data_IF_267727648728
#
_entry.id   IF_267727648728
#
_cell.length_a   1.000
_cell.length_b   1.000
_cell.length_c   1.000
_cell.angle_alpha   90.00
_cell.angle_beta   90.00
_cell.angle_gamma   90.00
#
_symmetry.space_group_name_H-M   'P 1'
#
loop_
_entity.id
_entity.type
_entity.pdbx_description
1 polymer ?
#
# COMPACT_ATOMS: atom_id res chain seq x y z
N UNK A 1 -5.79 47.78 31.18
CA UNK A 1 -5.59 46.54 31.58
C UNK A 1 -6.57 46.08 30.40
N UNK A 2 -5.82 45.60 29.21
CA UNK A 2 -4.71 44.32 29.00
C UNK A 2 -4.91 42.93 29.84
N UNK A 3 -5.45 41.96 28.67
CA UNK A 3 -4.65 41.41 27.73
C UNK A 3 -5.38 39.91 27.31
N UNK A 4 -6.06 39.81 26.50
CA UNK A 4 -6.13 38.27 25.65
C UNK A 4 -6.58 38.31 24.37
N UNK A 5 -5.34 38.83 23.64
CA UNK A 5 -5.19 38.49 21.90
C UNK A 5 -3.97 37.69 22.06
N UNK A 6 -3.93 36.25 21.38
CA UNK A 6 -2.83 36.23 20.35
C UNK A 6 -2.31 34.39 20.91
N UNK A 7 -3.62 33.86 21.23
CA UNK A 7 -3.50 32.18 20.56
C UNK A 7 -2.87 32.34 18.62
N UNK A 8 -1.30 32.62 18.98
CA UNK A 8 -0.79 32.40 17.35
C UNK A 8 -1.71 31.40 16.32
N UNK A 9 -2.20 31.73 15.40
CA UNK A 9 -2.44 30.84 14.21
C UNK A 9 -1.15 30.13 13.66
N UNK A 10 -0.12 30.57 14.00
CA UNK A 10 1.22 29.88 13.50
C UNK A 10 1.31 28.31 14.29
N UNK A 11 0.66 27.53 15.22
CA UNK A 11 1.32 26.74 15.74
C UNK A 11 -0.10 25.77 15.02
N UNK A 12 -0.70 25.81 14.30
CA UNK A 12 -1.88 24.83 13.67
C UNK A 12 -1.37 24.80 12.30
N UNK A 13 -0.62 25.70 12.06
CA UNK A 13 0.14 25.43 10.37
C UNK A 13 1.38 24.63 10.56
N UNK A 14 2.51 24.47 11.44
CA UNK A 14 3.20 23.69 11.94
C UNK A 14 2.68 22.17 11.84
N UNK A 15 1.35 22.34 12.81
CA UNK A 15 0.87 20.71 12.97
C UNK A 15 0.26 19.88 11.57
N UNK A 16 0.63 20.82 10.58
CA UNK A 16 0.21 20.41 9.46
C UNK A 16 1.13 19.48 8.44
N UNK A 17 2.80 19.51 8.87
CA UNK A 17 3.66 18.99 8.46
C UNK A 17 3.98 17.79 8.85
N UNK A 18 3.51 17.24 10.19
CA UNK A 18 3.92 16.06 10.75
C UNK A 18 2.50 15.52 11.29
N UNK A 19 1.97 15.38 10.52
CA UNK A 19 0.52 13.88 10.43
C UNK A 19 1.37 12.59 10.58
N UNK A 20 1.68 12.13 11.69
CA UNK A 20 1.86 10.33 11.67
C UNK A 20 0.49 9.89 12.05
N UNK A 21 -0.01 9.51 10.90
CA UNK A 21 -1.33 8.48 10.60
C UNK A 21 -1.00 7.60 10.73
N UNK A 22 -1.00 6.57 11.69
CA UNK A 22 -0.86 4.98 11.79
C UNK A 22 -1.60 4.24 10.58
N UNK A 23 -1.30 3.73 9.94
CA UNK A 23 -2.50 3.02 8.80
C UNK A 23 -1.93 1.37 8.57
N UNK A 24 -2.77 1.13 8.09
CA UNK A 24 -3.53 -0.52 7.77
C UNK A 24 -1.70 -1.29 7.37
N UNK A 25 -2.19 -2.66 6.99
CA UNK A 25 -1.23 -3.56 6.61
C UNK A 25 -1.04 -3.52 4.94
N UNK A 26 -0.24 -2.84 4.25
CA UNK A 26 -0.08 -3.22 2.95
C UNK A 26 0.51 -4.69 3.07
N UNK A 27 0.54 -5.29 1.62
CA UNK A 27 1.77 -6.24 1.17
C UNK A 27 2.69 -5.38 0.86
N UNK A 28 3.83 -6.92 1.13
CA UNK A 28 4.96 -6.13 0.43
C UNK A 28 5.39 -6.60 -1.00
N UNK A 29 4.92 -6.00 -2.45
CA UNK A 29 4.87 -6.79 -3.28
C UNK A 29 6.32 -7.18 -3.82
N UNK A 30 7.42 -6.63 -3.37
CA UNK A 30 8.99 -7.61 -3.65
C UNK A 30 9.11 -8.92 -3.67
N UNK A 31 7.83 -9.63 -2.54
CA UNK A 31 8.12 -11.23 -2.19
C UNK A 31 7.36 -11.56 -3.31
N UNK A 32 6.13 -10.78 -3.52
CA UNK A 32 5.36 -11.78 -4.60
C UNK A 32 5.99 -11.71 -5.72
N UNK A 33 6.80 -10.33 -6.44
CA UNK A 33 7.78 -10.30 -7.89
C UNK A 33 9.48 -11.65 -7.48
N UNK A 34 9.56 -11.76 -6.40
CA UNK A 34 10.55 -12.62 -6.54
C UNK A 34 10.20 -14.10 -6.96
N UNK A 35 8.78 -14.52 -6.64
CA UNK A 35 8.37 -15.57 -6.84
C UNK A 35 8.04 -15.62 -8.35
N UNK A 36 7.56 -14.49 -8.46
CA UNK A 36 6.55 -14.45 -9.85
C UNK A 36 5.00 -14.69 -9.75
N UNK A 37 4.65 -14.67 -8.28
CA UNK A 37 3.08 -14.74 -7.92
C UNK A 37 2.57 -13.40 -8.56
N UNK A 38 1.11 -13.43 -8.42
CA UNK A 38 0.12 -12.48 -7.90
C UNK A 38 -0.25 -12.03 -6.60
N UNK A 39 -0.55 -10.92 -6.10
CA UNK A 39 -0.91 -10.77 -4.40
C UNK A 39 -1.74 -11.82 -3.79
N UNK A 40 -2.73 -12.39 -4.63
CA UNK A 40 -4.03 -13.19 -4.39
C UNK A 40 -3.31 -14.91 -3.98
N UNK A 41 -1.87 -15.36 -4.17
CA UNK A 41 -1.43 -16.15 -4.08
C UNK A 41 -1.15 -16.27 -2.43
N UNK A 42 -0.85 -14.69 -2.04
CA UNK A 42 -0.11 -14.94 -0.20
C UNK A 42 -1.84 -14.04 0.54
N UNK A 43 -2.51 -13.65 -0.27
CA UNK A 43 -3.75 -12.59 0.56
C UNK A 43 -5.06 -13.36 0.30
N UNK A 44 -6.82 -12.74 0.55
CA UNK A 44 -7.66 -13.07 0.32
C UNK A 44 -7.68 -12.37 -0.45
N UNK A 45 -7.61 -10.96 -0.51
CA UNK A 45 -7.65 -9.39 -1.17
C UNK A 45 -6.94 -9.88 -2.51
N UNK A 46 -7.86 -10.29 -3.80
CA UNK A 46 -7.28 -10.31 -5.09
C UNK A 46 -5.89 -9.14 -4.93
N UNK A 47 -6.13 -7.97 -4.88
CA UNK A 47 -5.34 -6.65 -4.88
C UNK A 47 -4.03 -6.70 -3.88
N UNK A 48 -4.12 -7.76 -3.13
CA UNK A 48 -3.04 -7.63 -2.10
C UNK A 48 -3.48 -7.08 -0.70
N UNK A 49 -2.73 -7.44 0.38
CA UNK A 49 -3.44 -6.44 2.01
C UNK A 49 -4.05 -7.57 2.42
N UNK A 50 -4.07 -6.93 3.85
CA UNK A 50 -4.95 -7.43 4.68
C UNK A 50 -4.80 -8.75 5.27
N UNK A 51 -5.38 -9.84 5.34
CA UNK A 51 -5.53 -11.37 5.92
C UNK A 51 -4.68 -11.79 4.55
N UNK A 52 -3.90 -13.01 5.29
CA UNK A 52 -3.51 -13.76 4.48
C UNK A 52 -4.07 -15.09 4.19
N UNK A 53 -4.03 -15.99 2.90
CA UNK A 53 -4.70 -17.27 2.93
C UNK A 53 -3.67 -18.08 3.84
N UNK A 54 -4.18 -19.42 3.49
CA UNK A 54 -3.57 -20.66 4.23
C UNK A 54 -1.77 -20.52 2.98
N UNK A 55 -1.64 -20.17 2.12
CA UNK A 55 -0.35 -20.50 1.60
C UNK A 55 0.28 -19.40 2.21
N UNK A 56 0.21 -17.99 2.27
CA UNK A 56 0.96 -17.30 2.86
C UNK A 56 0.86 -17.24 3.91
N UNK A 57 0.32 -17.71 5.02
CA UNK A 57 0.34 -17.97 6.71
C UNK A 57 1.48 -19.40 7.01
N UNK A 58 1.09 -20.41 6.25
CA UNK A 58 1.40 -21.42 6.99
C UNK A 58 2.99 -22.07 6.12
N UNK A 59 2.61 -21.36 4.67
CA UNK A 59 4.28 -21.63 3.96
C UNK A 59 5.25 -20.10 3.50
N UNK A 60 4.65 -19.38 3.32
CA UNK A 60 5.42 -18.14 2.99
C UNK A 60 6.36 -17.71 4.07
N UNK A 61 5.48 -17.59 5.06
CA UNK A 61 5.74 -16.90 6.67
C UNK A 61 6.67 -18.17 7.33
N UNK A 62 6.35 -19.00 7.50
CA UNK A 62 6.85 -19.90 8.18
C UNK A 62 8.12 -20.68 7.58
N UNK A 63 8.32 -20.52 6.63
CA UNK A 63 9.25 -21.24 5.87
C UNK A 63 10.40 -20.05 4.91
N UNK A 64 9.30 -19.20 3.81
CA UNK A 64 10.00 -18.97 3.30
C UNK A 64 11.16 -17.35 3.44
N UNK A 65 10.24 -16.19 4.39
CA UNK A 65 10.47 -15.70 5.29
C UNK A 65 12.26 -15.41 6.36
N UNK A 66 11.57 -16.13 7.06
CA UNK A 66 12.71 -16.23 8.24
C UNK A 66 14.11 -16.82 7.88
N UNK A 67 14.95 -16.17 8.94
CA UNK A 67 16.37 -16.96 8.40
C UNK A 67 16.48 -18.27 9.34
N UNK A 68 17.16 -18.90 8.36
CA UNK A 68 17.50 -20.54 8.54
C UNK A 68 17.02 -21.54 8.26
N UNK A 69 15.63 -21.15 8.16
CA UNK A 69 14.43 -22.35 7.51
C UNK A 69 14.63 -22.50 6.17
N UNK A 70 15.35 -23.45 5.54
CA UNK A 70 15.59 -23.99 4.26
C UNK A 70 14.55 -24.95 3.67
N UNK A 71 13.66 -24.72 2.95
CA UNK A 71 13.14 -26.17 2.35
C UNK A 71 14.10 -27.05 1.90
N UNK A 72 13.72 -28.17 1.56
CA UNK A 72 14.66 -28.81 1.31
C UNK A 72 15.28 -29.04 -0.18
N UNK A 73 16.31 -28.68 -0.81
CA UNK A 73 17.26 -27.94 -1.58
C UNK A 73 18.02 -26.55 -2.53
N UNK A 74 18.78 -27.08 -2.96
CA UNK A 74 19.47 -25.58 -3.49
C UNK A 74 18.68 -24.70 -4.11
N UNK A 75 17.21 -24.95 -4.28
CA UNK A 75 16.20 -23.98 -4.75
C UNK A 75 16.19 -22.74 -3.88
N UNK A 76 16.49 -21.82 -4.30
CA UNK A 76 16.28 -20.63 -3.54
C UNK A 76 14.86 -20.01 -4.10
N UNK A 77 13.44 -20.75 -5.02
CA UNK A 77 12.72 -20.24 -5.61
C UNK A 77 11.83 -21.79 -5.24
N UNK A 78 10.75 -21.86 -4.83
CA UNK A 78 9.65 -22.59 -4.99
C UNK A 78 8.64 -22.91 -6.26
N UNK A 79 8.55 -23.36 -7.36
CA UNK A 79 7.79 -23.37 -7.93
C UNK A 79 6.66 -23.71 -7.11
N UNK A 80 5.28 -23.19 -7.44
CA UNK A 80 4.30 -24.13 -7.18
C UNK A 80 4.07 -25.36 -7.78
N UNK A 81 3.71 -26.75 -7.10
CA UNK A 81 3.58 -27.68 -8.09
C UNK A 81 3.01 -27.63 -9.43
N UNK A 82 3.14 -28.12 -10.82
CA UNK A 82 2.68 -27.72 -12.15
C UNK A 82 1.39 -28.45 -11.57
N UNK A 83 0.32 -28.02 -12.32
CA UNK A 83 -0.99 -28.29 -12.36
C UNK A 83 -1.40 -29.57 -12.98
N UNK A 84 -0.17 -30.55 -13.25
CA UNK A 84 -0.41 -31.46 -14.19
C UNK A 84 -0.84 -33.36 -13.55
N UNK A 85 -1.06 -32.68 -11.85
CA UNK A 85 -1.48 -33.95 -10.84
C UNK A 85 0.22 -34.45 -10.77
N UNK A 86 0.88 -34.36 -11.10
CA UNK A 86 2.34 -35.20 -10.39
C UNK A 86 2.45 -34.16 -9.10
N UNK A 87 1.83 -34.59 -8.22
CA UNK A 87 2.81 -34.99 -7.10
C UNK A 87 3.96 -35.67 -6.73
N UNK A 88 5.11 -34.58 -5.77
CA UNK A 88 6.21 -35.53 -5.89
C UNK A 88 5.74 -36.90 -5.33
N UNK A 89 6.24 -38.15 -5.75
CA UNK A 89 5.91 -39.83 -5.05
C UNK A 89 6.52 -39.69 -3.73
N UNK A 90 7.01 -39.00 -3.23
CA UNK A 90 7.84 -38.93 -2.13
C UNK A 90 7.60 -37.57 -1.06
N UNK A 91 6.74 -37.54 -0.18
CA UNK A 91 6.25 -36.93 0.63
C UNK A 91 7.53 -36.35 1.64
N UNK A 92 8.76 -36.00 1.01
CA UNK A 92 10.27 -35.27 1.79
C UNK A 92 9.95 -34.28 1.97
N UNK A 93 8.93 -32.87 1.71
CA UNK A 93 8.97 -31.44 1.95
C UNK A 93 8.32 -31.34 3.14
N UNK A 94 8.60 -33.20 4.17
CA UNK A 94 8.26 -32.31 5.70
C UNK A 94 9.11 -31.14 5.65
N UNK A 95 8.52 -30.33 6.08
CA UNK A 95 9.45 -29.21 7.05
C UNK A 95 9.07 -30.47 8.39
N UNK A 96 10.52 -30.61 8.73
CA UNK A 96 10.87 -31.10 10.32
C UNK A 96 9.70 -30.76 11.18
N UNK A 97 8.84 -30.95 11.85
CA UNK A 97 7.65 -30.35 12.68
C UNK A 97 8.46 -29.90 13.91
N UNK A 98 8.76 -28.81 13.74
CA UNK A 98 9.59 -27.74 14.53
C UNK A 98 8.83 -27.77 15.60
N UNK A 99 8.93 -28.28 16.78
CA UNK A 99 7.96 -27.80 17.78
C UNK A 99 7.91 -26.77 18.44
N UNK A 100 8.62 -25.72 17.96
CA UNK A 100 8.82 -24.74 17.91
C UNK A 100 8.18 -23.30 17.51
N UNK A 101 6.93 -24.05 16.32
CA UNK A 101 5.67 -22.85 15.99
C UNK A 101 4.82 -22.89 17.02
N UNK A 102 4.35 -22.64 17.87
CA UNK A 102 2.90 -22.69 18.87
C UNK A 102 1.93 -21.99 18.09
N UNK A 103 2.25 -20.77 17.42
CA UNK A 103 0.75 -20.06 16.94
C UNK A 103 -0.03 -20.63 15.42
N UNK A 104 -1.28 -21.25 15.66
CA UNK A 104 -2.09 -20.84 14.69
C UNK A 104 -3.10 -20.55 14.30
N UNK A 105 -3.30 -19.38 13.05
CA UNK A 105 -4.46 -18.13 13.14
C UNK A 105 -5.95 -18.87 13.04
N UNK A 106 -5.74 -20.47 12.54
CA UNK A 106 -6.87 -20.71 12.29
C UNK A 106 -8.32 -21.27 13.64
N UNK A 107 -8.64 -20.38 13.81
CA UNK A 107 -9.72 -20.48 15.04
C UNK A 107 -10.72 -22.36 14.52
N UNK A 108 -10.95 -22.41 13.27
CA UNK A 108 -11.82 -23.49 12.33
C UNK A 108 -11.58 -23.51 11.53
N UNK A 109 -12.24 -24.75 10.44
CA UNK A 109 -12.02 -24.57 8.88
C UNK A 109 -12.46 -23.86 8.45
N UNK A 110 -13.54 -22.91 8.63
CA UNK A 110 -14.67 -21.28 8.20
C UNK A 110 -13.90 -19.90 8.63
N UNK A 111 -12.83 -19.90 9.44
CA UNK A 111 -12.41 -19.16 10.52
C UNK A 111 -11.39 -18.69 10.63
N UNK A 112 -10.54 -18.00 9.88
CA UNK A 112 -9.13 -17.70 10.35
C UNK A 112 -9.03 -16.12 11.47
N UNK A 113 -8.42 -15.69 12.25
CA UNK A 113 -7.70 -14.82 12.63
C UNK A 113 -6.55 -14.30 13.01
N UNK A 114 -6.14 -12.98 12.04
CA UNK A 114 -4.99 -12.68 11.96
C UNK A 114 -4.51 -11.14 12.51
N UNK A 115 -3.26 -11.07 12.42
CA UNK A 115 -3.36 -9.57 13.48
C UNK A 115 -1.70 -9.05 13.27
N UNK A 116 -1.87 -7.67 12.76
CA UNK A 116 -0.54 -6.84 12.77
C UNK A 116 -0.39 -5.77 13.99
N UNK A 117 0.93 -5.92 14.50
CA UNK A 117 1.57 -4.81 15.16
C UNK A 117 2.63 -4.34 15.02
N UNK A 118 2.88 -2.98 14.90
CA UNK A 118 3.48 -2.33 14.18
C UNK A 118 3.92 -1.34 15.44
N UNK A 119 5.61 -1.36 15.80
CA UNK A 119 5.99 -0.28 16.80
C UNK A 119 7.52 0.22 15.98
N UNK A 120 7.30 1.90 16.11
CA UNK A 120 8.23 2.31 15.44
C UNK A 120 9.20 3.50 16.02
N UNK A 121 10.24 3.54 16.27
CA UNK A 121 10.96 4.50 16.21
C UNK A 121 11.42 5.73 15.26
N UNK A 122 11.22 7.06 15.18
CA UNK A 122 11.40 7.87 14.48
C UNK A 122 12.36 9.01 14.82
N UNK A 123 13.36 9.43 14.15
CA UNK A 123 14.35 10.70 14.60
C UNK A 123 14.17 11.55 12.95
N UNK A 124 13.63 12.49 12.79
CA UNK A 124 13.72 13.18 12.02
C UNK A 124 13.97 14.37 11.94
N UNK A 125 14.97 15.26 11.03
CA UNK A 125 15.79 16.51 11.29
C UNK A 125 16.00 16.88 9.80
N UNK A 126 15.21 17.95 9.95
CA UNK A 126 15.27 19.38 8.50
C UNK A 126 16.48 19.63 9.00
N UNK A 127 16.88 20.73 7.69
CA UNK A 127 18.37 20.98 7.67
C UNK A 127 18.26 22.50 8.39
N UNK A 128 16.80 23.18 7.56
CA UNK A 128 16.30 24.61 8.52
C UNK A 128 15.13 24.69 9.17
N UNK A 129 15.10 25.80 9.97
CA UNK A 129 13.89 25.79 10.84
C UNK A 129 12.96 26.67 9.87
N UNK A 130 11.54 26.37 10.63
CA UNK A 130 10.45 27.31 9.81
C UNK A 130 10.85 28.75 9.47
N UNK A 131 11.64 29.55 9.81
CA UNK A 131 12.33 30.75 9.48
C UNK A 131 13.55 30.80 10.06
N UNK A 132 14.23 31.74 9.04
CA UNK A 132 15.77 31.75 8.69
C UNK A 132 16.42 31.69 10.16
N UNK A 133 15.50 31.90 11.29
CA UNK A 133 16.01 32.62 13.12
C UNK A 133 15.74 31.75 13.53
N UNK A 134 15.13 30.50 13.20
CA UNK A 134 14.19 29.51 14.16
C UNK A 134 15.29 28.27 13.63
N UNK A 135 15.77 27.39 15.12
CA UNK A 135 16.33 26.19 15.27
C UNK A 135 15.32 25.33 14.31
N UNK A 136 15.99 24.54 13.82
CA UNK A 136 15.09 23.28 13.18
C UNK A 136 14.58 22.16 13.89
N UNK A 137 12.99 22.10 13.61
CA UNK A 137 12.25 21.15 14.70
C UNK A 137 12.43 19.95 14.31
N UNK A 138 13.21 19.38 15.02
CA UNK A 138 13.24 17.47 15.27
C UNK A 138 12.96 16.94 15.96
N UNK A 139 12.33 15.92 15.13
CA UNK A 139 11.28 14.94 15.77
C UNK A 139 12.03 13.82 16.37
N UNK A 140 12.16 13.34 17.24
CA UNK A 140 12.80 11.82 17.82
C UNK A 140 11.60 11.30 18.87
N UNK A 141 11.01 10.35 18.83
CA UNK A 141 9.55 10.31 19.08
C UNK A 141 9.80 8.33 18.70
N UNK A 142 8.79 7.34 19.82
CA UNK A 142 8.55 6.44 19.89
C UNK A 142 6.67 6.07 19.70
N UNK A 143 5.93 5.70 18.75
CA UNK A 143 5.30 5.65 18.36
C UNK A 143 4.56 4.04 18.04
N UNK A 144 3.00 3.79 17.91
CA UNK A 144 2.48 2.70 17.52
C UNK A 144 1.61 3.13 16.24
N UNK A 145 2.65 2.65 15.08
CA UNK A 145 2.65 2.89 14.15
C UNK A 145 1.66 1.88 12.99
N UNK A 146 1.10 0.84 13.75
CA UNK A 146 -0.40 -0.12 13.28
C UNK A 146 -0.84 -1.11 14.28
N UNK A 147 -1.82 -1.42 14.31
CA UNK A 147 -2.44 -2.12 15.40
C UNK A 147 -3.73 -2.61 15.46
N UNK A 148 -4.14 -3.86 14.47
CA UNK A 148 -4.93 -4.43 13.23
C UNK A 148 -5.42 -5.41 14.12
N UNK A 149 -6.42 -5.91 13.64
CA UNK A 149 -7.10 -7.25 14.09
C UNK A 149 -7.79 -7.81 12.78
N UNK A 150 -7.70 -8.91 11.71
CA UNK A 150 -7.64 -9.86 10.51
C UNK A 150 -8.77 -10.62 10.72
N UNK A 151 -9.85 -10.88 9.90
CA UNK A 151 -11.12 -12.01 10.24
C UNK A 151 -11.26 -12.33 8.73
N UNK A 152 -11.05 -13.43 8.45
CA UNK A 152 -11.49 -14.31 7.09
C UNK A 152 -12.65 -15.11 7.70
N UNK A 153 -13.77 -15.47 6.93
CA UNK A 153 -14.97 -16.09 7.35
C UNK A 153 -15.31 -16.59 5.48
N UNK A 154 -15.01 -17.77 5.79
CA UNK A 154 -15.24 -18.75 4.93
C UNK A 154 -16.68 -19.62 4.72
N UNK A 155 -17.71 -18.71 4.25
CA UNK A 155 -19.16 -19.17 4.42
C UNK A 155 -19.34 -20.23 3.71
N UNK A 156 -18.90 -20.24 2.47
CA UNK A 156 -18.74 -21.47 1.62
C UNK A 156 -17.91 -21.85 0.45
N UNK A 157 -17.68 -22.51 -0.54
CA UNK A 157 -16.88 -22.51 -1.10
C UNK A 157 -16.90 -21.72 -2.57
N UNK A 158 -17.55 -20.55 -2.65
CA UNK A 158 -17.90 -19.89 -3.06
C UNK A 158 -17.80 -17.76 -2.63
N UNK A 159 -17.75 -18.18 -1.27
CA UNK A 159 -18.02 -17.00 -0.47
C UNK A 159 -17.44 -16.82 0.88
N UNK A 160 -16.79 -15.78 0.50
CA UNK A 160 -15.80 -15.35 1.74
C UNK A 160 -15.77 -14.17 2.53
N UNK A 161 -16.39 -13.98 3.49
CA UNK A 161 -16.16 -12.72 4.27
C UNK A 161 -15.18 -12.19 5.06
N UNK A 162 -14.36 -10.81 5.35
CA UNK A 162 -13.36 -10.16 5.30
C UNK A 162 -14.02 -9.22 6.41
N UNK A 163 -13.13 -8.98 7.72
CA UNK A 163 -13.48 -7.87 8.57
C UNK A 163 -11.79 -7.62 9.01
N UNK A 164 -11.74 -6.33 8.32
CA UNK A 164 -10.20 -6.08 8.90
C UNK A 164 -10.75 -4.84 9.91
N UNK A 165 -9.79 -4.98 11.50
CA UNK A 165 -10.31 -3.36 12.25
C UNK A 165 -8.95 -3.14 12.55
N UNK A 166 -8.28 -1.46 12.29
CA UNK A 166 -7.32 -1.40 12.37
C UNK A 166 -7.88 -0.16 13.90
N UNK A 167 -7.05 0.26 14.88
CA UNK A 167 -6.91 1.05 16.07
C UNK A 167 -6.44 2.81 15.80
N UNK A 168 -6.46 2.44 14.36
CA UNK A 168 -6.19 3.97 13.76
C UNK A 168 -6.12 4.02 11.90
N UNK A 169 -6.54 2.58 11.44
CA UNK A 169 -6.95 2.79 9.88
C UNK A 169 -8.37 2.66 9.59
N UNK A 170 -9.22 2.49 10.66
CA UNK A 170 -10.70 2.29 10.55
C UNK A 170 -10.72 0.79 10.16
N UNK A 171 -11.88 0.49 9.28
CA UNK A 171 -12.25 -0.38 9.17
C UNK A 171 -12.20 -1.23 7.48
N UNK A 172 -12.22 -2.03 7.21
CA UNK A 172 -12.47 -2.69 5.73
C UNK A 172 -13.42 -3.76 6.09
N UNK A 173 -14.29 -3.70 5.15
CA UNK A 173 -15.59 -5.13 5.15
C UNK A 173 -16.31 -5.39 4.09
N UNK A 174 -16.01 -6.79 3.54
CA UNK A 174 -16.48 -6.86 2.49
C UNK A 174 -16.71 -8.31 1.92
N UNK A 175 -17.35 -9.18 0.93
CA UNK A 175 -17.51 -10.31 0.58
C UNK A 175 -16.75 -10.51 -0.47
N UNK A 176 -16.36 -11.77 -1.08
CA UNK A 176 -15.68 -11.95 -2.05
C UNK A 176 -16.23 -13.27 -2.31
N UNK A 177 -16.43 -12.86 -3.63
CA UNK A 177 -17.58 -14.47 -4.28
C UNK A 177 -16.87 -14.83 -5.59
N UNK A 178 -16.38 -15.93 -5.50
CA UNK A 178 -15.66 -17.07 -6.60
C UNK A 178 -17.02 -17.52 -7.17
N UNK A 179 -16.56 -16.97 -8.86
CA UNK A 179 -17.36 -17.49 -9.62
C UNK A 179 -17.18 -19.24 -10.22
N UNK A 180 -16.13 -18.82 -10.15
CA UNK A 180 -15.54 -20.52 -10.51
C UNK A 180 -14.59 -20.91 -8.85
N UNK A 181 -14.84 -22.50 -8.69
CA UNK A 181 -14.63 -23.01 -7.69
C UNK A 181 -13.91 -24.28 -7.90
N UNK A 182 -13.65 -24.32 -9.19
CA UNK A 182 -12.52 -25.45 -10.04
C UNK A 182 -11.62 -24.73 -10.68
N UNK A 183 -10.62 -24.92 -10.96
CA UNK A 183 -9.63 -24.57 -11.81
C UNK A 183 -9.86 -24.44 -13.38
N UNK A 184 -10.34 -23.10 -13.61
CA UNK A 184 -11.05 -22.74 -14.96
C UNK A 184 -9.71 -21.40 -15.81
N UNK A 185 -10.01 -21.46 -17.05
CA UNK A 185 -9.07 -21.25 -18.07
C UNK A 185 -9.03 -19.37 -17.56
N UNK A 186 -10.42 -18.88 -17.00
CA UNK A 186 -10.47 -17.65 -16.38
C UNK A 186 -11.03 -17.43 -15.06
N UNK A 187 -10.48 -17.54 -14.08
CA UNK A 187 -10.52 -17.06 -12.91
C UNK A 187 -11.26 -15.79 -12.94
N UNK A 188 -13.01 -15.78 -12.19
CA UNK A 188 -13.30 -14.30 -12.01
C UNK A 188 -13.94 -14.73 -10.45
N UNK A 189 -13.60 -13.36 -9.82
CA UNK A 189 -14.24 -13.38 -8.72
C UNK A 189 -14.69 -11.72 -8.59
N UNK A 190 -15.80 -10.88 -8.15
CA UNK A 190 -16.44 -10.45 -7.61
C UNK A 190 -16.44 -9.68 -5.68
N UNK A 191 -15.89 -8.65 -5.94
CA UNK A 191 -15.71 -8.20 -4.41
C UNK A 191 -16.67 -7.07 -3.80
N UNK A 192 -17.12 -6.86 -2.86
CA UNK A 192 -18.43 -6.60 -2.51
C UNK A 192 -18.23 -5.63 -1.21
N UNK A 193 -18.09 -4.20 -1.23
CA UNK A 193 -18.23 -4.01 0.62
C UNK A 193 -17.30 -2.76 0.48
N UNK A 194 -16.20 -2.86 1.65
CA UNK A 194 -15.95 -1.08 1.66
C UNK A 194 -14.26 -1.73 1.36
N UNK A 195 -13.33 -1.72 0.53
CA UNK A 195 -11.98 -1.80 0.08
C UNK A 195 -11.13 -0.66 0.20
N UNK A 196 -10.00 -0.73 -0.11
CA UNK A 196 -8.92 -0.03 -0.82
C UNK A 196 -9.20 -0.32 -2.38
N UNK A 197 -9.22 0.22 -3.73
CA UNK A 197 -9.27 -0.32 -4.63
C UNK A 197 -7.95 -0.48 -5.39
N UNK A 198 -8.00 -1.06 -6.46
CA UNK A 198 -6.70 -2.09 -7.33
C UNK A 198 -6.08 -0.78 -8.00
N UNK A 199 -5.03 -0.40 -7.57
CA UNK A 199 -4.22 0.77 -8.72
C UNK A 199 -2.95 0.26 -7.82
N UNK A 200 -2.03 0.68 -8.97
CA UNK A 200 -0.44 0.79 -9.15
C UNK A 200 0.13 -1.12 -7.93
N UNK A 201 0.78 -0.42 -7.32
CA UNK A 201 1.77 -1.80 -6.53
C UNK A 201 1.35 -1.08 -5.31
N UNK A 202 0.60 -2.70 -4.41
CA UNK A 202 0.21 -2.19 -3.20
C UNK A 202 1.39 -1.97 -2.08
N UNK A 203 2.52 -1.49 -2.16
CA UNK A 203 3.64 -1.43 -1.08
C UNK A 203 2.76 -0.75 0.07
N UNK A 204 3.51 -1.39 1.33
CA UNK A 204 3.62 -1.00 2.76
C UNK A 204 3.86 -0.06 2.97
N UNK A 205 4.65 0.59 2.77
CA UNK A 205 5.63 1.92 3.10
C UNK A 205 4.63 3.21 3.45
N UNK A 206 4.15 3.54 4.47
CA UNK A 206 3.35 3.73 4.92
C UNK A 206 3.29 6.09 4.19
N UNK A 207 4.78 6.41 3.45
CA UNK A 207 4.60 7.55 3.01
C UNK A 207 5.11 7.73 1.57
N UNK A 208 5.00 6.34 1.11
CA UNK A 208 4.99 6.53 -0.55
C UNK A 208 4.56 7.49 -1.25
N UNK A 209 4.58 8.11 -2.18
CA UNK A 209 4.49 9.68 -2.95
C UNK A 209 4.01 8.72 -3.75
N UNK A 210 3.76 7.47 -4.58
CA UNK A 210 2.86 6.93 -5.68
C UNK A 210 1.43 6.50 -4.66
N UNK A 211 1.30 6.48 -3.56
CA UNK A 211 0.27 5.63 -2.36
C UNK A 211 -0.58 7.16 -1.99
N UNK A 212 0.10 7.76 -0.79
CA UNK A 212 -0.65 7.91 0.05
C UNK A 212 -1.10 9.93 -0.88
N UNK A 213 0.47 10.59 -1.25
CA UNK A 213 0.13 11.79 -1.96
C UNK A 213 -1.02 11.65 -2.72
N UNK A 214 -1.11 10.35 -3.40
CA UNK A 214 -2.50 10.80 -4.53
C UNK A 214 -3.62 10.18 -3.66
N UNK A 215 -3.81 9.50 -2.69
CA UNK A 215 -4.95 9.63 -1.63
C UNK A 215 -5.13 7.78 -2.50
N UNK A 216 -4.34 7.46 -2.00
CA UNK A 216 -4.19 5.84 -2.21
C UNK A 216 -3.61 5.15 -1.55
N UNK A 217 -3.74 5.64 -0.11
CA UNK A 217 -2.28 5.35 0.87
C UNK A 217 -3.28 4.44 2.08
N UNK A 218 -3.20 3.88 2.93
CA UNK A 218 -3.52 2.30 3.73
C UNK A 218 -4.72 2.79 4.28
N UNK A 219 -5.08 3.87 4.50
CA UNK A 219 -6.63 4.82 4.80
C UNK A 219 -7.63 4.79 3.62
N UNK A 220 -7.51 5.00 2.16
CA UNK A 220 -7.76 5.82 1.27
C UNK A 220 -8.73 4.42 0.61
N UNK A 221 -10.10 3.73 1.35
CA UNK A 221 -10.99 3.38 1.09
C UNK A 221 -12.23 3.40 0.79
N UNK A 222 -13.05 2.83 0.03
CA UNK A 222 -14.01 3.00 -0.97
C UNK A 222 -15.45 2.24 -0.89
N UNK A 223 -16.68 2.52 -0.86
CA UNK A 223 -17.54 1.14 -0.84
C UNK A 223 -18.01 1.15 -2.06
N UNK A 224 -18.00 -0.05 -2.66
CA UNK A 224 -18.20 -0.66 -4.08
C UNK A 224 -18.38 -1.89 -4.37
N UNK A 225 -18.52 -2.43 -5.58
CA UNK A 225 -18.26 -3.69 -5.84
C UNK A 225 -16.84 -3.15 -7.16
N UNK A 226 -15.69 -4.63 -7.08
CA UNK A 226 -14.74 -4.57 -8.19
C UNK A 226 -15.22 -6.28 -8.68
N UNK A 227 -14.90 -6.37 -9.94
CA UNK A 227 -14.68 -7.16 -10.27
C UNK A 227 -13.12 -7.82 -10.77
N UNK A 228 -12.52 -8.91 -10.79
CA UNK A 228 -11.32 -9.19 -10.84
C UNK A 228 -11.28 -10.56 -11.64
N UNK A 229 -10.41 -10.81 -13.06
CA UNK A 229 -10.68 -11.41 -13.44
C UNK A 229 -9.08 -12.03 -13.59
N UNK A 230 -8.60 -13.12 -13.62
CA UNK A 230 -7.13 -13.67 -13.77
C UNK A 230 -7.40 -14.91 -15.06
N UNK A 231 -6.16 -14.56 -15.96
CA UNK A 231 -6.64 -15.15 -17.46
C UNK A 231 -5.19 -15.69 -18.12
N UNK A 232 -4.71 -16.37 -17.22
CA UNK A 232 -3.36 -16.83 -17.27
C UNK A 232 -2.52 -16.22 -16.76
N UNK A 233 -1.11 -15.59 -17.52
CA UNK A 233 -0.59 -14.03 -17.31
C UNK A 233 -0.74 -13.03 -17.25
N UNK A 234 -2.58 -12.88 -17.55
CA UNK A 234 -3.12 -11.39 -17.53
C UNK A 234 -4.25 -11.54 -16.26
N UNK A 235 -3.89 -10.10 -15.63
CA UNK A 235 -5.05 -9.97 -14.39
C UNK A 235 -5.54 -8.68 -14.84
N UNK A 236 -6.69 -8.90 -14.61
CA UNK A 236 -7.73 -7.27 -14.80
C UNK A 236 -8.67 -7.39 -13.51
N UNK A 237 -8.94 -5.69 -12.83
CA UNK A 237 -9.84 -5.72 -11.95
C UNK A 237 -10.04 -4.20 -12.40
N UNK A 238 -11.49 -4.50 -12.30
CA UNK A 238 -12.83 -3.08 -12.54
C UNK A 238 -13.40 -2.74 -11.57
N UNK A 239 -13.34 -1.73 -10.81
CA UNK A 239 -14.04 -1.12 -9.53
C UNK A 239 -14.94 -0.32 -10.08
N UNK A 240 -16.59 -0.01 -9.17
CA UNK A 240 -17.65 0.97 -9.39
C UNK A 240 -17.57 1.30 -7.90
N UNK A 241 -16.92 2.42 -7.54
CA UNK A 241 -17.18 3.11 -6.14
C UNK A 241 -18.31 4.25 -5.82
N UNK A 242 -17.62 4.80 -4.61
CA UNK A 242 -18.76 5.94 -4.39
C UNK A 242 -17.77 7.20 -4.27
N UNK A 243 -16.73 6.89 -4.82
CA UNK A 243 -15.73 7.95 -4.89
C UNK A 243 -15.22 8.89 -3.69
N UNK A 244 -15.15 8.36 -2.39
CA UNK A 244 -15.12 9.29 -1.01
C UNK A 244 -14.02 8.54 -0.63
N UNK A 245 -13.00 8.05 -1.12
CA UNK A 245 -11.99 7.60 -0.64
C UNK A 245 -11.42 8.25 0.97
N UNK A 246 -11.53 7.34 1.87
CA UNK A 246 -11.28 7.50 3.58
C UNK A 246 -11.39 6.51 4.48
N UNK A 247 -11.77 6.99 5.38
CA UNK A 247 -12.18 6.23 6.36
C UNK A 247 -13.93 6.27 7.12
N UNK A 248 -14.29 6.97 5.86
CA UNK A 248 -16.06 7.25 6.43
C UNK A 248 -16.72 6.20 6.76
N UNK A 249 -17.42 6.11 8.31
CA UNK A 249 -18.54 5.20 8.49
C UNK A 249 -19.33 4.73 7.71
N UNK A 250 -19.97 5.81 7.59
CA UNK A 250 -21.17 5.70 6.01
C UNK A 250 -21.03 7.13 5.84
N UNK A 251 -20.88 6.76 4.46
CA UNK A 251 -20.93 7.31 3.08
C UNK A 251 -22.40 8.23 2.75
N UNK A 252 -22.85 9.15 2.73
CA UNK A 252 -23.91 10.17 2.53
C UNK A 252 -23.71 10.75 0.98
N UNK A 253 -22.47 10.44 0.38
CA UNK A 253 -22.42 10.59 -0.82
C UNK A 253 -23.60 10.29 -1.68
N UNK A 254 -24.36 11.56 -2.67
CA UNK A 254 -25.28 11.21 -3.58
C UNK A 254 -26.28 11.03 -3.23
N UNK A 255 -26.47 11.70 -1.78
CA UNK A 255 -28.05 11.77 -0.66
C UNK A 255 -28.73 13.46 -0.97
N UNK A 256 -27.45 14.28 -1.52
CA UNK A 256 -27.76 15.46 -2.30
C UNK A 256 -28.50 15.23 -4.01
N UNK A 257 -29.58 15.72 -4.16
CA UNK A 257 -30.30 15.94 -6.01
C UNK A 257 -29.28 16.06 -6.93
N UNK A 258 -28.04 17.01 -6.21
CA UNK A 258 -26.97 17.06 -7.51
C UNK A 258 -25.32 16.90 -7.34
N UNK A 259 -25.33 15.40 -6.74
CA UNK A 259 -24.32 15.07 -6.94
C UNK A 259 -24.20 13.32 -6.95
N UNK A 260 -24.65 13.24 -8.26
CA UNK A 260 -24.27 11.61 -8.65
C UNK A 260 -22.72 11.42 -8.89
N UNK A 261 -22.16 11.32 -7.53
CA UNK A 261 -20.42 10.89 -8.55
C UNK A 261 -20.32 9.38 -8.03
N UNK A 262 -19.93 8.92 -8.53
CA UNK A 262 -19.33 7.86 -8.70
C UNK A 262 -17.77 7.75 -9.21
N UNK A 263 -16.88 6.75 -8.60
CA UNK A 263 -15.66 6.46 -9.68
C UNK A 263 -15.37 4.89 -9.75
N UNK A 264 -14.57 5.60 -10.90
CA UNK A 264 -14.23 3.89 -11.40
C UNK A 264 -12.88 3.80 -11.28
N UNK A 265 -12.56 2.78 -10.41
CA UNK A 265 -11.01 2.57 -10.49
C UNK A 265 -11.04 0.96 -11.63
N UNK A 266 -9.82 1.06 -12.25
CA UNK A 266 -9.34 -0.26 -13.07
C UNK A 266 -8.06 -0.22 -12.95
N UNK A 267 -7.34 -1.52 -13.45
CA UNK A 267 -5.93 -2.18 -12.89
C UNK A 267 -5.45 -2.98 -14.06
N UNK A 268 -4.77 -3.20 -14.81
CA UNK A 268 -4.50 -4.03 -15.59
C UNK A 268 -2.72 -4.80 -15.70
N UNK A 269 -2.57 -5.66 -15.51
CA UNK A 269 -1.20 -6.58 -15.59
C UNK A 269 -1.06 -7.75 -16.23
N UNK A 270 0.05 -8.13 -17.08
CA UNK A 270 0.85 -9.11 -17.58
C UNK A 270 2.16 -9.31 -16.79
N UNK A 271 1.90 -10.61 -16.51
CA UNK A 271 3.22 -11.51 -15.86
C UNK A 271 3.85 -12.28 -16.94
N UNK A 272 5.35 -12.03 -16.96
CA UNK A 272 6.23 -13.07 -17.33
C UNK A 272 7.55 -13.78 -16.47
N UNK A 273 7.39 -15.38 -16.87
CA UNK A 273 8.27 -15.95 -16.56
C UNK A 273 9.51 -16.55 -17.60
N UNK A 274 10.29 -16.00 -17.79
CA UNK A 274 11.21 -16.23 -18.73
C UNK A 274 12.37 -17.28 -17.71
N UNK A 275 12.35 -18.20 -16.81
CA UNK A 275 13.09 -18.57 -16.12
C UNK A 275 14.14 -17.56 -14.86
N UNK A 276 15.25 -16.84 -15.73
CA UNK A 276 15.77 -16.37 -15.02
C UNK A 276 15.18 -15.33 -14.95
N UNK A 277 14.48 -14.78 -15.44
CA UNK A 277 13.98 -13.35 -15.41
C UNK A 277 12.19 -13.61 -14.92
N UNK A 278 11.75 -13.09 -14.38
CA UNK A 278 10.43 -12.93 -14.14
C UNK A 278 10.12 -11.33 -13.80
N UNK A 279 8.73 -11.30 -14.50
CA UNK A 279 8.08 -9.90 -14.31
C UNK A 279 6.81 -9.39 -14.84
N UNK A 280 6.60 -8.35 -13.75
CA UNK A 280 5.27 -8.02 -14.30
C UNK A 280 5.12 -6.66 -14.43
N UNK A 281 4.43 -6.33 -15.69
CA UNK A 281 3.73 -5.36 -16.22
C UNK A 281 2.54 -4.56 -15.67
N UNK A 282 2.09 -3.44 -15.68
CA UNK A 282 0.88 -3.07 -15.38
C UNK A 282 0.25 -1.26 -15.47
N UNK A 283 -0.75 -1.24 -15.75
CA UNK A 283 -1.48 0.39 -15.99
C UNK A 283 -2.36 0.32 -14.70
N UNK A 284 -2.92 1.20 -14.44
CA UNK A 284 -3.84 1.52 -13.54
C UNK A 284 -4.58 2.61 -14.42
N UNK A 285 -5.96 3.29 -13.26
CA UNK A 285 -6.77 4.12 -13.95
C UNK A 285 -8.03 4.28 -12.85
N UNK A 286 -7.75 5.92 -12.53
CA UNK A 286 -8.81 5.68 -11.49
C UNK A 286 -9.71 7.47 -11.84
N UNK A 287 -11.05 7.46 -12.16
CA UNK A 287 -11.86 8.35 -12.60
C UNK A 287 -12.80 8.75 -11.20
N UNK A 288 -12.84 9.97 -11.04
CA UNK A 288 -13.95 10.04 -10.04
C UNK A 288 -14.26 11.81 -10.40
N UNK A 289 -15.81 11.83 -10.13
CA UNK A 289 -16.63 12.76 -10.77
C UNK A 289 -17.38 13.41 -9.65
N UNK A 290 -17.14 14.99 -9.59
CA UNK A 290 -17.58 15.96 -8.80
C UNK A 290 -16.88 15.45 -7.14
N UNK A 291 -15.83 15.04 -6.97
CA UNK A 291 -15.13 14.93 -5.84
C UNK A 291 -15.18 16.49 -5.02
N UNK A 292 -15.45 16.49 -3.82
CA UNK A 292 -15.34 17.77 -2.89
C UNK A 292 -14.14 18.14 -2.59
N UNK A 293 -13.09 17.21 -2.62
CA UNK A 293 -11.85 17.32 -2.57
C UNK A 293 -10.65 17.19 -3.07
N UNK A 294 -9.62 18.01 -3.55
CA UNK A 294 -8.74 18.09 -4.07
C UNK A 294 -8.09 16.54 -4.17
N UNK A 295 -7.19 16.21 -5.33
CA UNK A 295 -5.88 15.26 -4.92
C UNK A 295 -5.15 15.42 -3.81
N UNK A 296 -4.42 14.84 -2.62
CA UNK A 296 -3.81 15.12 -1.77
C UNK A 296 -2.22 15.63 -2.54
N UNK A 297 -2.01 15.10 -3.83
CA UNK A 297 -0.84 15.73 -4.28
C UNK A 297 -1.12 16.88 -5.16
N UNK A 298 -2.22 17.21 -5.01
CA UNK A 298 -1.74 18.59 -5.64
C UNK A 298 -2.69 19.61 -4.74
N UNK A 299 -3.09 19.85 -3.30
CA UNK A 299 -3.32 19.81 -2.45
C UNK A 299 -2.33 21.40 -2.08
N UNK A 300 -1.11 21.28 -2.21
CA UNK A 300 -0.46 21.99 -1.74
C UNK A 300 -0.12 23.59 -3.15
N UNK A 301 -0.47 23.02 -4.26
CA UNK A 301 -0.37 23.79 -4.96
C UNK A 301 -1.51 24.49 -4.97
N UNK A 302 -2.51 24.65 -4.52
CA UNK A 302 -3.75 25.45 -3.82
C UNK A 302 -3.80 26.36 -3.08
N UNK A 303 -3.85 27.84 -3.38
CA UNK A 303 -3.99 28.59 -2.21
C UNK A 303 -5.11 28.87 -1.15
N UNK A 304 -4.31 28.67 0.05
CA UNK A 304 -5.64 28.61 1.18
C UNK A 304 -6.80 29.67 1.16
N UNK A 305 -6.57 30.59 0.79
CA UNK A 305 -7.39 31.67 0.09
C UNK A 305 -8.60 30.98 -0.88
N UNK A 306 -8.59 29.66 -1.40
CA UNK A 306 -9.03 29.22 -2.77
C UNK A 306 -9.66 27.47 -2.30
N UNK A 307 -9.42 27.61 -1.21
CA UNK A 307 -10.20 25.95 -0.45
C UNK A 307 -10.95 26.00 -0.77
N UNK A 308 -12.31 27.25 -0.74
CA UNK A 308 -13.92 26.96 -0.71
C UNK A 308 -14.12 27.06 -2.82
N UNK A 309 -13.20 27.14 -3.31
CA UNK A 309 -13.43 26.74 -4.77
C UNK A 309 -13.51 25.44 -4.91
N UNK A 310 -12.78 24.58 -4.44
CA UNK A 310 -12.69 22.95 -4.02
C UNK A 310 -13.90 22.61 -3.45
N UNK A 311 -14.75 23.16 -3.10
CA UNK A 311 -15.80 22.72 -2.37
C UNK A 311 -16.96 22.57 -3.53
N UNK A 312 -16.86 23.35 -4.60
CA UNK A 312 -17.73 23.82 -5.86
C UNK A 312 -17.56 22.69 -6.64
N UNK A 313 -16.88 21.55 -6.35
CA UNK A 313 -17.04 20.34 -7.26
C UNK A 313 -15.61 20.27 -8.00
N UNK A 314 -14.79 18.80 -8.05
CA UNK A 314 -13.61 18.53 -8.77
C UNK A 314 -13.64 17.33 -9.94
N UNK A 315 -13.87 17.29 -10.59
CA UNK A 315 -13.20 16.24 -11.73
C UNK A 315 -11.75 15.73 -11.26
N UNK A 316 -11.85 14.42 -11.26
CA UNK A 316 -10.37 14.04 -10.94
C UNK A 316 -10.23 12.74 -11.88
N UNK A 317 -8.74 12.76 -12.48
CA UNK A 317 -8.01 11.56 -13.26
C UNK A 317 -6.61 11.22 -12.70
N UNK A 318 -6.80 9.92 -12.23
CA UNK A 318 -5.38 9.03 -12.09
C UNK A 318 -5.27 8.51 -13.14
N UNK A 319 -3.83 7.77 -13.29
CA UNK A 319 -3.45 7.31 -14.42
C UNK A 319 -2.15 6.73 -13.78
N UNK A 320 -1.73 5.68 -14.28
CA UNK A 320 -0.45 5.36 -13.24
C UNK A 320 0.38 3.70 -14.17
N UNK A 321 1.30 3.74 -14.21
CA UNK A 321 1.86 2.42 -14.78
C UNK A 321 2.87 2.08 -13.58
N UNK A 322 3.40 0.50 -13.62
CA UNK A 322 4.21 -0.26 -13.03
C UNK A 322 4.95 -1.27 -13.29
N UNK A 323 5.90 -1.78 -12.76
CA UNK A 323 6.69 -2.81 -12.81
C UNK A 323 7.61 -3.21 -12.03
N UNK A 324 6.93 -4.79 -12.02
CA UNK A 324 8.14 -5.55 -10.92
C UNK A 324 9.14 -6.65 -12.08
N UNK A 325 10.63 -6.53 -11.75
CA UNK A 325 11.29 -7.35 -12.08
C UNK A 325 11.90 -8.13 -11.42
N UNK A 326 12.40 -9.79 -11.01
CA UNK A 326 12.95 -10.10 -10.50
C UNK A 326 14.41 -11.13 -11.08
N UNK A 327 15.18 -10.43 -10.92
CA UNK A 327 16.55 -11.16 -11.62
C UNK A 327 17.62 -12.19 -10.45
N UNK A 328 17.17 -13.43 -9.82
CA UNK A 328 18.12 -13.90 -9.40
C UNK A 328 17.61 -13.49 -8.03
N UNK A 329 19.00 -12.73 -7.13
CA UNK A 329 19.03 -12.09 -5.87
C UNK A 329 17.99 -10.75 -5.96
N UNK A 330 18.15 -10.31 -7.22
CA UNK A 330 17.67 -8.51 -7.19
C UNK A 330 16.51 -8.46 -7.58
N UNK A 331 15.69 -7.56 -6.93
CA UNK A 331 14.27 -7.59 -7.51
C UNK A 331 14.10 -5.88 -7.39
N UNK A 332 13.25 -5.23 -8.14
CA UNK A 332 13.38 -4.09 -8.87
C UNK A 332 11.56 -3.76 -9.12
N UNK A 333 11.21 -2.98 -7.99
CA UNK A 333 10.08 -2.11 -8.63
C UNK A 333 9.92 -1.03 -8.94
N UNK A 334 8.94 -0.73 -9.94
CA UNK A 334 8.97 1.10 -10.26
C UNK A 334 7.21 1.26 -9.93
N UNK A 335 7.01 1.84 -9.89
CA UNK A 335 5.49 2.61 -10.32
C UNK A 335 5.46 4.02 -9.95
N UNK A 336 4.65 4.50 -11.28
CA UNK A 336 4.44 5.77 -11.57
C UNK A 336 2.72 6.08 -11.30
N UNK A 337 1.98 7.56 -10.94
CA UNK A 337 0.92 7.71 -10.89
C UNK A 337 1.46 8.97 -11.62
N UNK A 338 0.32 9.92 -12.61
CA UNK A 338 -0.13 11.07 -12.97
C UNK A 338 -1.50 11.30 -12.51
N UNK A 339 -1.77 12.46 -11.82
CA UNK A 339 -3.40 12.79 -11.51
C UNK A 339 -3.06 14.68 -12.14
N UNK A 340 -4.37 14.50 -12.33
CA UNK A 340 -5.09 15.77 -13.03
C UNK A 340 -6.32 15.70 -12.07
N UNK A 341 -6.53 17.14 -11.56
CA UNK A 341 -7.88 18.20 -11.17
C UNK A 341 -8.12 18.97 -12.00
N UNK A 342 -9.26 18.93 -12.57
CA UNK A 342 -10.15 19.68 -13.36
C UNK A 342 -11.60 20.53 -11.80
N UNK A 343 -11.47 21.62 -11.55
CA UNK A 343 -11.93 21.79 -10.44
C UNK A 343 -13.43 22.77 -11.48
N UNK A 344 -14.64 22.76 -11.02
CA UNK A 344 -15.86 23.44 -11.27
C UNK A 344 -15.92 24.94 -11.01
N UNK A 345 -14.94 25.68 -10.40
CA UNK A 345 -14.77 26.82 -10.17
C UNK A 345 -13.97 27.27 -10.79
N UNK A 346 -14.55 28.55 -11.71
CA UNK A 346 -13.41 29.44 -12.59
C UNK A 346 -12.09 30.02 -11.92
N UNK A 347 -12.10 29.51 -10.16
CA UNK A 347 -10.94 30.40 -9.64
C UNK A 347 -9.27 29.65 -9.51
N UNK A 348 -10.03 28.20 -9.78
CA UNK A 348 -8.74 27.24 -9.93
C UNK A 348 -8.85 27.17 -11.28
N UNK A 349 -7.14 26.89 -12.32
CA UNK A 349 -6.94 26.51 -13.04
C UNK A 349 -7.18 25.08 -12.75
N UNK A 350 -7.20 23.99 -13.90
CA UNK A 350 -6.40 22.62 -14.19
C UNK A 350 -5.03 22.50 -13.30
N UNK A 351 -5.10 21.57 -12.87
CA UNK A 351 -3.88 21.21 -11.87
C UNK A 351 -3.68 19.32 -11.80
N UNK A 352 -2.27 19.16 -12.32
CA UNK A 352 -1.83 18.35 -13.26
C UNK A 352 0.04 18.29 -12.21
N UNK A 353 -0.10 16.54 -11.52
CA UNK A 353 1.24 16.75 -11.10
C UNK A 353 1.54 14.91 -11.47
N UNK A 354 2.49 14.39 -11.14
CA UNK A 354 2.61 13.14 -10.75
C UNK A 354 4.35 12.41 -9.67
N UNK A 355 3.80 11.66 -9.44
CA UNK A 355 4.60 10.79 -8.22
C UNK A 355 5.20 9.92 -8.88
N UNK A 356 6.09 9.32 -8.30
CA UNK A 356 7.00 8.21 -8.76
C UNK A 356 7.90 7.07 -7.71
N UNK A 357 7.85 6.08 -7.56
CA UNK A 357 8.73 5.18 -6.72
C UNK A 357 9.75 4.31 -7.40
N UNK A 358 10.44 3.84 -6.95
CA UNK A 358 11.58 2.86 -7.88
C UNK A 358 12.25 2.05 -6.17
N UNK A 359 12.53 1.09 -6.52
CA UNK A 359 13.00 0.32 -5.27
C UNK A 359 13.67 -1.09 -6.01
N UNK A 360 14.91 -0.74 -5.55
CA UNK A 360 15.94 -1.86 -5.84
C UNK A 360 16.29 -2.92 -4.36
N UNK A 361 15.65 -4.11 -4.62
CA UNK A 361 16.47 -4.99 -3.21
C UNK A 361 17.25 -6.02 -3.62
N UNK A 362 17.62 -6.33 -2.82
CA UNK A 362 19.19 -7.50 -2.84
C UNK A 362 18.64 -8.25 -1.63
N UNK A 363 18.41 -9.84 -2.39
CA UNK A 363 18.46 -10.90 -0.82
C UNK A 363 20.14 -11.48 -0.64
N UNK A 364 20.76 -11.09 0.32
CA UNK A 364 22.13 -11.50 0.57
C UNK A 364 21.83 -13.13 1.36
N UNK A 365 21.18 -12.97 1.65
CA UNK A 365 20.70 -14.21 2.58
C UNK A 365 19.41 -14.59 2.93
N UNK A 366 18.76 -15.44 2.61
CA UNK A 366 17.38 -16.06 3.52
C UNK A 366 17.46 -14.96 4.64
N UNK A 367 15.76 -14.42 4.28
CA UNK A 367 15.61 -13.17 6.03
C UNK A 367 16.31 -12.11 6.16
N UNK A 368 17.28 -11.48 5.45
CA UNK A 368 17.77 -10.63 5.48
C UNK A 368 17.60 -9.84 3.92
N UNK A 369 16.64 -8.62 3.92
CA UNK A 369 17.00 -7.58 2.14
C UNK A 369 17.99 -6.55 2.56
N UNK A 370 17.98 -6.31 1.83
CA UNK A 370 18.87 -4.59 1.67
C UNK A 370 17.92 -3.98 0.54
N UNK A 371 17.27 -3.07 0.96
CA UNK A 371 16.76 -1.95 -0.28
C UNK A 371 17.43 -0.88 -0.09
N UNK A 372 17.53 -0.65 -1.91
CA UNK A 372 17.15 0.86 -2.20
C UNK A 372 16.14 1.44 -2.62
N UNK A 373 16.05 2.63 -2.03
CA UNK A 373 14.38 3.19 -2.85
C UNK A 373 15.03 4.61 -3.34
N UNK A 374 14.11 5.08 -4.51
CA UNK A 374 14.29 6.27 -5.09
C UNK A 374 12.53 7.06 -5.57
N UNK A 375 11.85 7.90 -4.97
CA UNK A 375 10.72 8.49 -4.91
C UNK A 375 10.85 10.32 -5.62
N UNK A 376 10.04 10.51 -6.09
CA UNK A 376 9.72 11.69 -6.74
C UNK A 376 8.46 12.29 -6.79
N UNK A 377 7.94 13.24 -6.61
CA UNK A 377 6.89 13.94 -6.61
C UNK A 377 6.83 15.90 -6.84
N UNK A 378 6.26 15.53 -7.80
CA UNK A 378 6.17 16.80 -8.25
C UNK A 378 4.53 17.05 -8.53
N UNK A 379 4.03 18.36 -7.59
CA UNK A 379 2.27 18.66 -6.99
C UNK A 379 1.97 19.80 -8.16
N UNK A 380 2.72 20.10 -8.44
CA UNK A 380 2.20 21.15 -9.95
C UNK A 380 3.33 21.14 -11.02
N UNK A 381 2.81 21.00 -12.24
CA UNK A 381 3.91 20.46 -13.74
C UNK A 381 4.29 21.49 -14.59
N UNK A 382 3.39 22.78 -13.72
CA UNK A 382 3.28 24.20 -14.18
C UNK A 382 4.21 25.05 -13.27
N UNK A 383 4.91 24.58 -12.31
CA UNK A 383 5.91 25.20 -11.38
C UNK A 383 7.30 24.68 -11.63
N UNK A 384 8.43 24.78 -11.56
CA UNK A 384 9.86 24.03 -11.39
C UNK A 384 10.29 24.01 -10.37
N UNK A 385 10.12 24.91 -9.22
CA UNK A 385 10.66 24.62 -8.11
C UNK A 385 9.58 24.27 -7.04
N UNK A 386 9.19 23.26 -6.79
CA UNK A 386 8.18 22.90 -6.00
C UNK A 386 8.46 20.91 -5.92
N UNK A 387 8.85 20.49 -6.36
CA UNK A 387 9.39 18.86 -6.69
C UNK A 387 10.19 18.58 -5.00
N UNK A 388 9.77 17.45 -4.70
CA UNK A 388 10.32 16.32 -3.66
C UNK A 388 11.32 15.39 -4.37
N UNK A 389 12.56 14.70 -3.71
CA UNK A 389 12.95 14.26 -4.19
C UNK A 389 13.31 13.24 -3.00
N UNK A 390 13.40 11.86 -2.70
CA UNK A 390 13.93 11.19 -1.71
C UNK A 390 14.60 9.93 -1.94
N UNK A 391 15.61 9.91 -1.16
CA UNK A 391 16.28 8.50 -1.51
C UNK A 391 16.37 7.69 -0.09
N UNK A 392 16.11 6.67 -0.18
CA UNK A 392 15.99 5.80 1.02
C UNK A 392 17.26 4.65 1.00
N UNK A 393 17.46 4.31 1.97
CA UNK A 393 18.06 2.36 2.13
C UNK A 393 17.56 2.02 3.43
N UNK A 394 17.69 1.13 3.39
CA UNK A 394 16.95 -0.01 4.03
C UNK A 394 18.16 -1.44 4.38
N UNK A 395 17.57 -2.07 5.37
CA UNK A 395 18.05 -3.25 6.05
C UNK A 395 16.27 -3.76 6.71
N UNK A 396 16.05 -4.99 5.87
CA UNK A 396 14.81 -5.87 6.65
C UNK A 396 15.36 -7.35 7.22
N UNK A 397 14.86 -7.97 8.52
CA UNK A 397 15.31 -8.63 9.10
C UNK A 397 14.61 -9.00 9.16
N UNK A 398 14.16 -10.72 9.02
CA UNK A 398 12.87 -11.72 9.43
C UNK A 398 13.88 -12.73 10.48
N UNK A 399 13.64 -12.72 11.47
CA UNK A 399 14.72 -13.25 12.77
C UNK A 399 14.37 -14.73 12.48
N UNK A 400 12.45 -14.95 12.75
CA UNK A 400 11.80 -15.78 12.78
C UNK A 400 10.42 -15.51 12.23
N UNK A 401 10.03 -16.87 12.50
CA UNK A 401 8.32 -16.97 11.58
C UNK A 401 7.68 -15.40 12.02
N UNK A 402 6.58 -15.17 11.60
CA UNK A 402 5.60 -13.83 11.91
C UNK A 402 6.75 -12.28 12.47
N UNK A 403 7.77 -12.44 11.98
CA UNK A 403 8.59 -11.32 13.19
C UNK A 403 9.38 -10.65 12.11
N UNK A 404 9.50 -9.21 12.14
CA UNK A 404 10.38 -8.30 11.08
C UNK A 404 10.87 -6.97 12.11
N UNK A 405 12.42 -7.16 11.48
CA UNK A 405 12.37 -5.60 12.22
C UNK A 405 13.44 -5.07 11.01
N UNK A 406 12.94 -3.85 11.05
CA UNK A 406 13.58 -2.75 9.55
C UNK A 406 14.46 -1.71 10.41
N UNK A 407 15.16 -1.33 9.55
CA UNK A 407 16.34 0.06 9.81
C UNK A 407 15.79 0.53 8.43
N UNK A 408 16.03 2.24 8.45
CA UNK A 408 16.15 2.81 7.54
C UNK A 408 16.43 4.12 7.50
N UNK A 409 17.55 4.66 6.27
CA UNK A 409 17.79 5.98 6.55
C UNK A 409 17.20 6.79 5.16
N UNK A 410 16.82 8.10 5.09
CA UNK A 410 16.34 8.80 3.94
C UNK A 410 17.11 10.12 4.33
N UNK A 411 17.04 10.43 2.72
CA UNK A 411 17.34 11.96 2.79
C UNK A 411 15.95 12.55 2.06
N UNK A 412 15.51 13.65 2.26
CA UNK A 412 14.53 14.46 1.42
C UNK A 412 14.87 15.38 1.00
N UNK A 413 15.01 15.89 -0.21
CA UNK A 413 15.28 16.90 -1.11
C UNK A 413 14.05 17.64 -1.41
N UNK A 414 13.74 18.91 -1.02
CA UNK A 414 12.34 19.46 -1.10
C UNK A 414 12.01 20.91 -0.87
N UNK A 415 11.85 20.76 -2.46
CA UNK A 415 12.03 22.35 -3.23
C UNK A 415 11.19 23.51 -2.78
N UNK A 416 10.08 22.83 -2.88
CA UNK A 416 8.92 23.51 -1.64
C UNK A 416 8.63 23.87 -0.29
N UNK A 417 9.68 23.60 0.35
CA UNK A 417 9.62 23.50 1.72
C UNK A 417 9.90 24.47 2.45
N UNK A 418 10.03 24.95 3.04
CA UNK A 418 10.74 26.04 4.30
C UNK A 418 11.40 25.97 5.03
N UNK A 419 11.55 24.56 5.71
CA UNK A 419 12.52 24.05 6.56
C UNK A 419 13.46 22.94 5.33
N UNK A 420 13.56 23.06 4.22
CA UNK A 420 13.96 22.72 3.12
C UNK A 420 14.16 21.31 3.29
N UNK A 421 15.34 20.62 3.08
CA UNK A 421 15.76 19.19 3.38
C UNK A 421 15.69 18.64 4.45
N UNK A 422 15.43 17.61 4.23
CA UNK A 422 15.66 16.31 5.80
C UNK A 422 16.02 15.35 5.84
N UNK A 423 16.66 15.05 7.06
CA UNK A 423 17.44 13.31 7.23
C UNK A 423 16.06 12.46 8.44
N UNK A 424 16.01 11.41 7.65
CA UNK A 424 15.18 10.50 8.32
C UNK A 424 15.75 9.40 8.20
N UNK A 425 15.48 9.24 9.98
CA UNK A 425 15.59 7.58 10.34
C UNK A 425 14.31 7.16 10.57
N UNK A 426 14.10 5.91 10.40
CA UNK A 426 12.97 4.69 11.02
C UNK A 426 13.97 3.59 11.38
N UNK A 427 13.29 3.03 12.46
CA UNK A 427 13.65 1.48 12.81
C UNK A 427 12.07 1.43 13.47
N UNK A 428 11.81 0.12 13.02
CA UNK A 428 10.55 -0.46 13.54
C UNK A 428 10.76 -2.13 13.80
N UNK A 429 9.77 -2.59 14.69
CA UNK A 429 9.28 -4.11 14.97
C UNK A 429 7.64 -4.18 14.20
N UNK A 430 8.12 -5.17 13.43
CA UNK A 430 6.71 -5.74 13.15
C UNK A 430 6.28 -7.23 13.74
N UNK A 431 5.28 -7.21 14.16
CA UNK A 431 4.76 -8.36 14.44
C UNK A 431 3.29 -9.11 13.77
N UNK A 432 3.71 -9.89 12.88
CA UNK A 432 2.40 -10.13 11.75
C UNK A 432 2.07 -11.71 11.71
N UNK A 433 0.58 -11.83 11.73
CA UNK A 433 0.31 -13.13 11.84
C UNK A 433 -1.10 -13.57 11.32
#
# INVERSE_FOLDING_TARGET
>A
MSSLTSVSVGVLAAAAALVIASADAGAVPRFAARNGNECIQCHVSPAGGGIRNAYGRNVFERVWLPRGRKPAGDAWVVRPPATDGSAPADGSAAAEEDDDVVFDPEINEWMVLGGDLRAAYIFIRPDEGATPEAEPDVTSSFFLMQADLYHAMTLNRHVTAVLDVGAYSGFEAWGLYHLNVEPATYDLMVRVGKFMPAFGIREVEHQLFTRERIGLGATDRDTGVEVTAFAGPVTAAVAVLNGTLGDTAFDTHGTSRKAFEKAVAARLSARADLGWIRGQLGASFYFNQGSNQASPLLAGAIPSAMAGAVGQGVNEVRAGGFLTLNLGRFTYLADLAWVRDNFYSDQLPTLRGYASYQELSMLPTQGVDVVGTLEFADPDLDLLDNRTLRAGLAVEFFPWPFTELRAMVRRTWDEGSASGDAWDLVVFSHLFM
#
